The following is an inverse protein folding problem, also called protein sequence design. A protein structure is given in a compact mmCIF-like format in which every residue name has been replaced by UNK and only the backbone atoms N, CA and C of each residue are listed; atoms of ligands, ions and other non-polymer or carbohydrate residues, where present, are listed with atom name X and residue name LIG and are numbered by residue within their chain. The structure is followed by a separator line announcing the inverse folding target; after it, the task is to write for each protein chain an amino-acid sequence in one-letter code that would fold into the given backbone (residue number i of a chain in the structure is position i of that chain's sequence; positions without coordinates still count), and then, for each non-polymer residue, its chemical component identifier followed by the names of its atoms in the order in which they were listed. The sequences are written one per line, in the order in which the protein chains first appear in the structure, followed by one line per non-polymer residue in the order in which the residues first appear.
data_IF_358432268296
#
_entry.id   IF_358432268296
#
_cell.length_a   1.000
_cell.length_b   1.000
_cell.length_c   1.000
_cell.angle_alpha   90.00
_cell.angle_beta   90.00
_cell.angle_gamma   90.00
#
_symmetry.space_group_name_H-M   'P 1'
#
loop_
_entity.id
_entity.type
_entity.pdbx_description
1 polymer ?
#
# COMPACT_ATOMS: atom_id res chain seq x y z
N UNK A 1 -11.25 1.74 22.37
CA UNK A 1 -10.51 2.49 22.40
C UNK A 1 -9.89 3.61 20.98
N UNK A 2 -9.11 2.97 20.03
CA UNK A 2 -7.91 3.03 19.09
C UNK A 2 -9.34 3.49 17.98
N UNK A 3 -10.37 2.81 17.82
CA UNK A 3 -11.58 3.22 16.82
C UNK A 3 -11.84 4.52 17.29
N UNK A 4 -12.14 4.82 17.91
CA UNK A 4 -12.97 6.42 18.57
C UNK A 4 -12.10 7.33 18.23
N UNK A 5 -10.83 7.35 18.77
CA UNK A 5 -9.44 8.38 18.14
C UNK A 5 -9.78 8.60 16.61
N UNK A 6 -9.78 7.32 15.85
CA UNK A 6 -9.74 6.84 14.40
C UNK A 6 -10.83 7.89 14.00
N UNK A 7 -12.49 7.41 13.95
CA UNK A 7 -13.25 8.59 13.56
C UNK A 7 -13.37 10.07 14.06
N UNK A 8 -13.00 9.84 15.01
CA UNK A 8 -12.45 11.72 16.04
C UNK A 8 -11.76 12.48 15.06
N UNK A 9 -10.10 11.64 14.75
CA UNK A 9 -9.27 12.39 13.87
C UNK A 9 -10.11 12.59 12.47
N UNK A 10 -11.00 11.31 11.60
CA UNK A 10 -11.96 12.26 10.35
C UNK A 10 -12.56 13.07 10.78
N UNK A 11 -13.54 12.90 11.65
CA UNK A 11 -14.59 14.26 12.02
C UNK A 11 -13.79 15.33 11.63
N UNK A 12 -13.08 15.65 12.32
CA UNK A 12 -11.70 17.23 12.76
C UNK A 12 -11.37 17.28 11.39
N UNK A 13 -11.09 16.49 10.48
CA UNK A 13 -10.49 16.83 9.32
C UNK A 13 -11.63 17.11 8.48
N UNK A 14 -12.46 16.25 8.45
CA UNK A 14 -14.00 16.49 7.37
C UNK A 14 -14.64 18.13 7.90
N UNK A 15 -14.51 18.64 9.10
CA UNK A 15 -14.58 19.94 9.69
C UNK A 15 -13.60 20.82 8.89
N UNK A 16 -12.52 19.98 8.92
CA UNK A 16 -11.00 21.53 8.94
C UNK A 16 -10.65 21.69 7.11
N UNK A 17 -11.41 20.32 6.45
CA UNK A 17 -11.28 20.83 4.72
C UNK A 17 -12.86 21.32 4.33
N UNK A 18 -13.91 21.48 4.70
CA UNK A 18 -14.91 21.90 4.68
C UNK A 18 -14.62 23.60 5.05
N UNK A 19 -14.06 24.13 6.25
CA UNK A 19 -13.62 25.43 6.52
C UNK A 19 -12.57 25.83 5.94
N UNK A 20 -11.84 25.22 5.68
CA UNK A 20 -11.18 25.75 3.88
C UNK A 20 -11.43 25.73 2.82
N UNK A 21 -12.22 24.84 2.37
CA UNK A 21 -13.24 25.17 1.28
C UNK A 21 -13.82 26.12 1.09
N UNK A 22 -14.54 26.90 1.92
CA UNK A 22 -15.77 27.60 1.97
C UNK A 22 -14.47 28.95 2.37
N UNK A 23 -13.36 28.80 3.08
CA UNK A 23 -12.66 30.81 3.52
C UNK A 23 -11.92 30.96 2.37
N UNK A 24 -10.76 29.92 1.95
CA UNK A 24 -10.22 30.11 0.94
C UNK A 24 -10.17 30.66 -0.39
N UNK A 25 -11.39 30.00 -0.47
CA UNK A 25 -12.48 31.68 -2.31
C UNK A 25 -12.20 32.98 -1.35
N UNK A 26 -12.53 33.21 -0.19
CA UNK A 26 -12.88 34.27 0.51
C UNK A 26 -11.45 35.01 0.15
N UNK A 27 -10.54 34.27 1.03
CA UNK A 27 -8.91 34.65 0.87
C UNK A 27 -8.30 35.17 -0.36
N UNK A 28 -8.81 34.54 -1.54
CA UNK A 28 -8.43 34.65 -2.58
C UNK A 28 -8.93 35.25 -3.60
N UNK A 29 -9.73 36.33 -2.96
CA UNK A 29 -10.77 37.16 -3.71
C UNK A 29 -11.59 36.63 -4.54
N UNK A 30 -11.99 35.34 -5.17
CA UNK A 30 -12.61 34.31 -5.87
C UNK A 30 -13.93 34.67 -5.47
N UNK A 31 -14.97 35.73 -6.12
CA UNK A 31 -15.76 35.94 -5.36
C UNK A 31 -16.90 35.57 -6.31
N UNK A 32 -16.50 35.29 -8.02
CA UNK A 32 -17.48 35.08 -8.97
C UNK A 32 -17.90 33.38 -9.36
N UNK A 33 -17.02 32.19 -8.81
CA UNK A 33 -17.29 31.58 -8.88
C UNK A 33 -17.32 30.33 -7.71
N UNK A 34 -17.53 31.40 -6.39
CA UNK A 34 -17.39 31.08 -5.24
C UNK A 34 -17.51 29.43 -4.99
N UNK A 35 -19.08 28.72 -5.17
CA UNK A 35 -19.28 27.53 -5.00
C UNK A 35 -18.70 26.93 -5.79
N UNK A 36 -17.99 27.21 -6.99
CA UNK A 36 -17.47 25.54 -7.94
C UNK A 36 -16.19 25.27 -7.00
N UNK A 37 -15.83 26.55 -6.87
CA UNK A 37 -14.28 26.13 -6.29
C UNK A 37 -14.59 25.89 -4.63
N UNK A 38 -15.59 25.96 -4.08
CA UNK A 38 -15.89 25.11 -2.59
C UNK A 38 -16.35 23.32 -2.91
N UNK A 39 -17.14 23.03 -3.91
CA UNK A 39 -17.05 22.29 -4.97
C UNK A 39 -15.96 21.42 -5.06
N UNK A 40 -15.11 21.88 -5.36
CA UNK A 40 -13.47 21.52 -6.36
C UNK A 40 -12.65 21.23 -4.88
N UNK A 41 -12.35 22.02 -4.04
CA UNK A 41 -11.37 22.25 -3.53
C UNK A 41 -11.93 21.09 -2.05
N UNK A 42 -13.31 21.02 -1.75
CA UNK A 42 -13.30 20.13 -0.43
C UNK A 42 -13.04 18.84 -0.75
N UNK A 43 -13.29 17.93 -1.66
CA UNK A 43 -12.96 16.94 -1.94
C UNK A 43 -11.27 16.35 -1.88
N UNK A 44 -10.71 17.70 -3.04
CA UNK A 44 -9.37 17.64 -3.25
C UNK A 44 -8.58 17.82 -1.78
N UNK A 45 -9.42 18.64 -1.16
CA UNK A 45 -8.20 18.78 0.75
C UNK A 45 -8.58 17.64 1.35
N UNK A 46 -9.73 16.40 1.28
CA UNK A 46 -9.89 15.78 1.73
C UNK A 46 -9.81 14.64 1.27
N UNK A 47 -8.97 14.53 -0.17
CA UNK A 47 -8.72 12.87 -0.49
C UNK A 47 -7.07 13.44 -0.21
N UNK A 48 -6.35 14.72 0.06
CA UNK A 48 -5.07 14.87 -0.25
C UNK A 48 -4.42 14.23 0.75
N UNK A 49 -4.58 13.24 1.66
CA UNK A 49 -3.09 12.95 2.99
C UNK A 49 -3.70 11.40 2.37
N UNK A 50 -4.10 11.12 1.38
CA UNK A 50 -4.38 9.28 0.89
C UNK A 50 -3.87 9.60 -0.65
N UNK A 51 -3.68 11.17 -1.49
CA UNK A 51 -3.25 10.91 -2.77
C UNK A 51 -2.29 9.99 -3.31
N UNK A 52 -1.16 10.04 -2.69
CA UNK A 52 -0.04 8.89 -2.90
C UNK A 52 -0.72 7.44 -3.03
N UNK A 53 -1.49 6.89 -2.17
CA UNK A 53 -1.88 5.42 -2.23
C UNK A 53 -2.83 5.21 -3.87
N UNK A 54 -3.93 6.90 -3.73
CA UNK A 54 -4.59 6.22 -4.79
C UNK A 54 -3.84 6.81 -6.50
N UNK A 55 -2.21 7.16 -6.60
CA UNK A 55 -1.90 7.32 -7.19
C UNK A 55 -0.99 6.06 -7.69
N UNK A 56 -0.64 5.27 -6.23
CA UNK A 56 -0.02 3.91 -6.23
C UNK A 56 -0.72 2.62 -6.57
N UNK A 57 -2.20 3.63 -6.13
CA UNK A 57 -3.16 1.91 -6.46
C UNK A 57 -2.79 0.97 -7.79
N UNK A 58 -2.86 1.52 -8.89
CA UNK A 58 -2.29 1.11 -10.23
C UNK A 58 -0.99 0.06 -10.46
N UNK A 59 0.04 0.48 -9.93
CA UNK A 59 1.09 -0.40 -10.06
C UNK A 59 1.24 -1.30 -8.84
N UNK A 60 0.37 -1.00 -7.48
CA UNK A 60 -0.04 -2.01 -7.00
C UNK A 60 0.02 -3.39 -7.62
N UNK A 61 -1.26 -2.92 -8.20
CA UNK A 61 -2.29 -4.39 -8.68
C UNK A 61 -1.47 -4.81 -10.00
N UNK A 62 -0.72 -4.02 -10.54
CA UNK A 62 -0.05 -4.31 -12.06
C UNK A 62 1.28 -5.14 -10.99
N UNK A 63 2.00 -5.05 -9.84
CA UNK A 63 2.62 -5.71 -9.13
C UNK A 63 1.97 -7.11 -8.85
N UNK A 64 1.07 -7.20 -8.37
CA UNK A 64 0.22 -8.10 -7.85
C UNK A 64 -0.49 -8.95 -8.90
N UNK A 65 -0.43 -8.76 -10.30
CA UNK A 65 -0.76 -9.35 -11.22
C UNK A 65 0.52 -9.92 -11.95
N UNK A 66 1.59 -9.31 -12.22
CA UNK A 66 2.81 -10.18 -12.40
C UNK A 66 3.27 -11.01 -12.02
N UNK A 67 3.05 -10.92 -10.25
CA UNK A 67 3.83 -11.89 -9.25
C UNK A 67 2.81 -13.00 -9.40
N UNK A 68 3.07 -14.19 -9.31
CA UNK A 68 2.10 -15.60 -9.38
C UNK A 68 2.76 -15.99 -7.51
N UNK A 69 1.60 -16.31 -7.10
CA UNK A 69 2.00 -16.87 -5.60
C UNK A 69 3.12 -18.16 -5.59
N UNK A 70 3.16 -18.57 -6.63
CA UNK A 70 3.45 -19.72 -6.48
C UNK A 70 4.74 -19.81 -7.93
N UNK A 71 5.95 -19.40 -7.97
CA UNK A 71 6.68 -19.51 -9.49
C UNK A 71 7.90 -20.62 -8.69
N UNK A 72 7.83 -21.84 -10.03
CA UNK A 72 8.51 -23.09 -9.80
C UNK A 72 10.20 -22.31 -10.52
N UNK A 73 10.74 -22.66 -9.99
CA UNK A 73 12.55 -21.98 -9.94
C UNK A 73 12.97 -22.18 -11.76
N UNK A 74 13.63 -22.03 -12.23
CA UNK A 74 13.99 -21.62 -13.22
C UNK A 74 14.61 -23.51 -13.80
N UNK A 75 14.41 -23.87 -14.15
CA UNK A 75 14.53 -25.32 -14.69
C UNK A 75 14.05 -26.93 -14.20
N UNK A 76 12.46 -25.86 -13.17
CA UNK A 76 12.43 -26.84 -12.02
C UNK A 76 10.60 -27.43 -13.09
N UNK A 77 10.30 -28.57 -13.55
CA UNK A 77 9.14 -28.97 -13.88
C UNK A 77 8.23 -29.40 -12.74
N UNK A 78 6.74 -29.49 -12.43
CA UNK A 78 5.75 -29.76 -11.91
C UNK A 78 6.12 -31.41 -11.14
N UNK A 79 6.45 -32.05 -12.21
CA UNK A 79 7.14 -33.35 -12.32
C UNK A 79 8.17 -33.53 -11.02
N UNK A 80 8.96 -32.86 -11.13
CA UNK A 80 10.18 -33.34 -10.65
C UNK A 80 10.53 -32.52 -9.06
N UNK A 81 9.25 -31.73 -9.18
CA UNK A 81 9.22 -30.75 -7.66
C UNK A 81 8.73 -31.64 -6.42
N UNK A 82 7.72 -32.91 -6.62
CA UNK A 82 7.02 -33.81 -5.72
C UNK A 82 8.50 -34.58 -5.38
N UNK A 83 7.84 -34.52 -3.79
CA UNK A 83 8.37 -35.55 -3.16
C UNK A 83 9.77 -35.26 -2.60
N UNK A 84 10.35 -33.91 -2.57
CA UNK A 84 11.57 -33.38 -2.50
C UNK A 84 10.97 -32.60 -0.71
N UNK A 85 12.07 -33.07 -0.02
CA UNK A 85 12.24 -32.26 1.56
C UNK A 85 12.62 -31.16 1.21
N UNK A 86 12.07 -30.16 1.60
CA UNK A 86 12.52 -28.62 1.37
C UNK A 86 12.29 -27.84 2.35
N UNK A 87 13.48 -27.00 2.92
CA UNK A 87 13.40 -26.07 3.81
C UNK A 87 12.94 -24.93 3.41
N UNK A 88 12.39 -23.59 4.06
CA UNK A 88 11.63 -22.49 3.74
C UNK A 88 13.02 -21.22 4.54
N UNK A 89 13.31 -20.92 3.31
CA UNK A 89 13.75 -19.28 3.66
C UNK A 89 13.79 -18.14 3.14
N UNK A 90 13.28 -17.56 4.01
CA UNK A 90 12.97 -15.63 3.78
C UNK A 90 14.17 -14.83 3.39
N UNK A 91 13.39 -14.36 2.56
CA UNK A 91 14.15 -13.21 1.75
C UNK A 91 13.06 -11.88 1.99
N UNK A 92 14.04 -10.53 2.22
CA UNK A 92 12.63 -9.81 2.42
C UNK A 92 13.45 -8.45 1.89
N UNK A 93 12.66 -7.51 0.91
CA UNK A 93 13.19 -6.24 -0.20
C UNK A 93 12.01 -5.28 0.59
N UNK A 94 12.97 -3.99 0.06
CA UNK A 94 11.96 -2.94 0.57
C UNK A 94 12.17 -2.02 -0.91
N UNK A 95 11.16 -1.98 -1.49
CA UNK A 95 11.05 -1.18 -2.52
C UNK A 95 9.73 -0.18 -2.85
N UNK A 96 10.09 0.85 -3.12
CA UNK A 96 9.66 2.12 -3.42
C UNK A 96 9.11 2.31 -4.69
N UNK A 97 7.51 2.10 -4.57
CA UNK A 97 6.58 2.58 -5.62
C UNK A 97 6.51 4.35 -6.03
N UNK A 98 6.39 4.76 -7.40
CA UNK A 98 6.03 6.08 -7.37
C UNK A 98 4.70 6.36 -6.25
N UNK A 99 4.45 7.57 -6.11
CA UNK A 99 5.97 8.56 -6.22
C UNK A 99 6.95 8.69 -5.14
N UNK A 100 7.34 7.19 -4.20
CA UNK A 100 8.14 6.91 -3.56
C UNK A 100 8.18 7.36 -2.25
N UNK A 101 6.89 7.64 -2.19
CA UNK A 101 6.09 8.34 -0.12
C UNK A 101 5.47 6.45 -0.07
N UNK A 102 5.49 5.83 -1.03
CA UNK A 102 4.74 4.47 -0.53
C UNK A 102 6.04 3.42 -0.70
N UNK A 103 6.26 2.47 0.18
CA UNK A 103 7.06 1.53 0.69
C UNK A 103 6.06 0.48 0.28
N UNK A 104 6.72 -0.76 -0.35
CA UNK A 104 5.92 -1.98 -0.74
C UNK A 104 7.01 -2.89 -0.16
N UNK A 105 7.31 -4.00 0.71
CA UNK A 105 8.20 -5.06 1.58
C UNK A 105 7.82 -6.21 0.36
N UNK A 106 8.81 -6.52 -0.56
CA UNK A 106 8.61 -7.72 -1.36
C UNK A 106 9.00 -8.65 -0.23
N UNK A 107 7.79 -9.74 0.35
CA UNK A 107 8.35 -10.76 1.01
C UNK A 107 8.90 -12.26 0.49
N UNK A 108 9.50 -13.06 0.31
CA UNK A 108 10.17 -13.94 -0.62
C UNK A 108 10.63 -15.09 0.16
N UNK A 109 9.32 -16.38 0.39
CA UNK A 109 10.05 -17.23 0.35
C UNK A 109 10.29 -18.41 -0.34
N UNK A 110 11.74 -18.88 -0.16
CA UNK A 110 12.43 -19.86 -1.29
C UNK A 110 12.53 -21.21 -0.49
N UNK A 111 11.70 -21.89 -1.60
CA UNK A 111 11.60 -23.70 -0.82
C UNK A 111 12.87 -23.98 -1.71
N UNK A 112 13.79 -24.66 -0.75
CA UNK A 112 15.46 -25.28 -1.05
C UNK A 112 15.04 -26.29 -0.70
N UNK A 113 15.16 -27.37 -1.36
CA UNK A 113 15.67 -28.78 -1.80
C UNK A 113 16.93 -29.34 -0.69
N UNK A 114 16.94 -29.87 0.57
CA UNK A 114 17.62 -30.12 1.74
C UNK A 114 18.94 -31.15 0.94
N UNK A 115 18.84 -31.78 -0.02
CA UNK A 115 19.66 -32.74 -0.51
C UNK A 115 20.76 -31.86 -1.78
N UNK A 116 20.02 -31.47 -2.83
CA UNK A 116 20.58 -30.68 -3.72
C UNK A 116 21.34 -29.10 -3.51
N UNK A 117 20.37 -28.21 -2.59
CA UNK A 117 20.58 -26.69 -2.17
C UNK A 117 20.07 -25.68 -3.45
N UNK A 118 19.04 -26.49 -4.12
CA UNK A 118 18.58 -25.86 -4.90
C UNK A 118 17.23 -25.69 -4.77
N UNK A 119 16.78 -24.07 -5.31
CA UNK A 119 15.49 -23.32 -5.06
C UNK A 119 14.21 -24.64 -5.82
N UNK A 120 13.23 -24.99 -5.23
CA UNK A 120 12.80 -25.40 -6.08
C UNK A 120 11.45 -24.73 -6.60
N UNK A 121 10.60 -23.83 -5.50
CA UNK A 121 10.05 -23.05 -5.60
C UNK A 121 9.67 -21.59 -4.59
N UNK A 122 9.10 -20.69 -5.23
CA UNK A 122 9.32 -19.87 -4.46
C UNK A 122 8.05 -19.45 -4.55
N UNK A 123 7.46 -18.27 -3.21
CA UNK A 123 6.46 -17.91 -2.98
C UNK A 123 6.77 -16.35 -2.48
N UNK A 124 5.48 -15.53 -3.30
CA UNK A 124 6.08 -13.91 -3.39
C UNK A 124 5.16 -13.26 -2.65
N UNK A 125 5.27 -12.39 -1.92
CA UNK A 125 3.98 -11.20 -1.75
C UNK A 125 4.38 -10.06 -1.67
N UNK A 126 3.30 -9.12 -1.69
CA UNK A 126 3.99 -7.52 -1.57
C UNK A 126 2.72 -7.56 -0.45
N UNK A 127 3.66 -6.41 0.13
CA UNK A 127 2.92 -5.77 1.21
C UNK A 127 3.31 -4.41 1.43
N UNK A 128 2.24 -3.75 0.89
CA UNK A 128 2.10 -2.04 0.96
C UNK A 128 2.33 -1.90 2.76
N UNK A 129 3.85 -1.38 3.37
CA UNK A 129 4.37 -0.70 4.79
C UNK A 129 3.91 0.49 5.17
N UNK A 130 4.14 1.39 3.94
CA UNK A 130 3.72 2.76 4.50
C UNK A 130 3.13 3.72 3.07
N UNK A 131 2.17 4.40 3.61
CA UNK A 131 2.02 5.58 2.63
C UNK A 131 1.97 6.93 3.40
N UNK A 132 1.68 7.97 2.77
CA UNK A 132 1.73 9.59 3.58
C UNK A 132 1.12 9.45 4.42
N UNK A 133 -0.03 8.91 5.09
CA UNK A 133 -0.68 8.77 5.95
C UNK A 133 -0.26 7.38 6.88
N UNK A 134 0.67 7.41 7.55
CA UNK A 134 1.11 5.84 7.84
C UNK A 134 -0.16 5.88 9.51
N UNK A 135 -0.83 5.15 9.29
CA UNK A 135 -1.47 4.33 10.49
C UNK A 135 -0.94 3.07 11.08
N UNK A 136 -0.54 3.49 12.61
CA UNK A 136 0.56 2.47 13.37
C UNK A 136 -0.42 1.48 13.07
N UNK A 137 0.26 0.29 13.15
CA UNK A 137 0.06 -0.81 13.14
C UNK A 137 -0.19 -1.84 14.36
N UNK A 138 -0.37 -1.45 15.75
CA UNK A 138 -0.67 -1.77 16.66
C UNK A 138 -0.29 -3.25 17.34
N UNK A 139 -0.44 -4.17 16.19
CA UNK A 139 0.42 -6.05 16.47
C UNK A 139 2.11 -6.05 16.01
N UNK A 140 2.46 -4.97 14.96
CA UNK A 140 3.71 -5.12 14.77
C UNK A 140 4.62 -4.08 14.35
N UNK A 141 4.36 -2.79 15.45
CA UNK A 141 4.86 -1.80 14.96
C UNK A 141 5.24 -1.31 13.97
N UNK A 142 4.79 -2.11 12.81
CA UNK A 142 5.13 -1.30 11.64
C UNK A 142 3.25 -0.19 11.29
N UNK A 143 3.51 0.57 9.80
CA UNK A 143 2.71 1.13 9.29
C UNK A 143 1.56 0.93 8.56
N UNK A 144 0.59 0.85 8.45
CA UNK A 144 0.04 0.25 7.30
C UNK A 144 -0.83 1.48 6.25
N UNK A 145 -1.46 1.07 5.02
CA UNK A 145 -2.06 2.08 4.19
C UNK A 145 -3.32 1.91 4.19
N UNK A 146 -4.19 3.13 3.95
CA UNK A 146 -5.17 3.23 4.10
C UNK A 146 -6.38 2.58 3.08
N UNK A 147 -5.44 2.20 1.31
CA UNK A 147 -6.35 2.06 0.44
C UNK A 147 -5.69 1.30 -0.05
N UNK A 148 -4.58 0.28 0.30
CA UNK A 148 -3.56 -0.39 -0.53
C UNK A 148 -3.76 -1.60 0.40
N UNK A 149 -4.40 -2.69 -0.27
CA UNK A 149 -3.80 -4.39 0.52
C UNK A 149 -2.90 -4.75 -0.22
N UNK A 150 -2.33 -5.66 0.46
CA UNK A 150 -1.13 -6.69 0.10
C UNK A 150 -1.81 -7.75 -0.97
N UNK A 151 -0.92 -8.66 -1.78
CA UNK A 151 -0.81 -9.90 -2.27
C UNK A 151 0.01 -10.51 -2.42
#
# INVERSE_FOLDING_TARGET
MIGLLFFGAIALWGVFTLAMGINLPRWLGIQRYRPLWTVALVPLVFFAPVVDEIIAYPQMQALCKQDRFFVLAPGMDEKNSYGRTVYSEERRANESIFPKTVEVTRWQTAYVDVSTKEEVLMNRRFLPVRGMLGIPNGSSGGQMTVLLNGC
#
